data_IF_401435162234
#
_entry.id   IF_401435162234
#
_cell.length_a   1.000
_cell.length_b   1.000
_cell.length_c   1.000
_cell.angle_alpha   90.00
_cell.angle_beta   90.00
_cell.angle_gamma   90.00
#
_symmetry.space_group_name_H-M   'P 1'
#
loop_
_entity.id
_entity.type
_entity.pdbx_description
1 polymer ?
#
# COMPACT_ATOMS: atom_id res chain seq x y z
N UNK A 1 -40.91 -34.87 31.42
CA UNK A 1 -41.61 -35.37 31.23
C UNK A 1 -43.15 -34.26 30.54
N UNK A 2 -43.39 -33.51 29.77
CA UNK A 2 -44.41 -32.56 29.43
C UNK A 2 -44.26 -32.69 27.92
N UNK A 3 -45.32 -33.09 26.97
CA UNK A 3 -45.58 -33.03 25.30
C UNK A 3 -45.97 -31.71 24.79
N UNK A 4 -45.19 -31.22 23.95
CA UNK A 4 -45.64 -30.39 22.55
C UNK A 4 -47.02 -28.99 22.73
N UNK A 5 -46.07 -28.10 22.23
CA UNK A 5 -47.47 -27.89 21.49
C UNK A 5 -46.15 -27.27 20.31
N UNK A 6 -46.67 -27.74 18.67
CA UNK A 6 -46.83 -27.22 17.42
C UNK A 6 -47.51 -26.34 16.95
N UNK A 7 -47.03 -25.32 15.73
CA UNK A 7 -47.87 -24.93 15.01
C UNK A 7 -47.41 -22.99 14.93
N UNK A 8 -47.26 -22.46 13.65
CA UNK A 8 -47.24 -22.54 12.24
C UNK A 8 -46.54 -21.43 11.63
N UNK A 9 -45.80 -21.72 10.58
CA UNK A 9 -45.95 -21.04 9.49
C UNK A 9 -46.63 -21.44 8.43
N UNK A 10 -47.13 -20.78 7.60
CA UNK A 10 -46.48 -20.70 6.18
C UNK A 10 -46.82 -19.14 5.39
N UNK A 11 -46.01 -19.36 4.18
CA UNK A 11 -46.44 -18.49 2.96
C UNK A 11 -45.76 -17.30 3.00
N UNK A 12 -44.82 -16.86 2.31
CA UNK A 12 -44.66 -16.48 0.76
C UNK A 12 -45.50 -15.09 0.41
N UNK A 13 -45.11 -14.05 0.04
CA UNK A 13 -44.93 -12.99 -0.81
C UNK A 13 -44.25 -12.32 -1.60
N UNK A 14 -44.73 -13.25 -3.03
CA UNK A 14 -43.18 -12.76 -3.75
C UNK A 14 -43.68 -11.34 -4.76
N UNK A 15 -42.83 -10.78 -5.43
CA UNK A 15 -42.96 -9.49 -6.21
C UNK A 15 -43.66 -8.75 -6.11
N UNK A 16 -43.61 -7.22 -7.25
CA UNK A 16 -42.69 -7.03 -8.27
C UNK A 16 -41.69 -6.32 -8.68
N UNK A 17 -40.71 -6.37 -9.54
CA UNK A 17 -39.38 -5.77 -9.83
C UNK A 17 -40.46 -4.81 -10.70
N UNK A 18 -40.01 -2.98 -10.86
CA UNK A 18 -39.96 -1.62 -11.32
C UNK A 18 -38.79 -0.77 -10.70
N UNK A 19 -38.12 -0.18 -11.64
CA UNK A 19 -37.80 -0.19 -13.01
C UNK A 19 -36.45 0.40 -13.13
N UNK A 20 -35.73 0.25 -13.85
CA UNK A 20 -34.37 0.43 -14.51
C UNK A 20 -35.01 1.37 -15.76
N UNK A 21 -34.69 2.95 -15.96
CA UNK A 21 -34.33 3.41 -17.38
C UNK A 21 -33.09 3.09 -17.84
N UNK A 22 -32.80 2.75 -18.78
CA UNK A 22 -31.52 3.30 -19.63
C UNK A 22 -31.53 4.01 -20.11
N UNK A 23 -30.36 4.55 -21.38
CA UNK A 23 -29.66 5.33 -22.05
C UNK A 23 -29.66 6.62 -21.18
N UNK A 24 -27.69 6.84 -20.92
CA UNK A 24 -27.03 7.86 -22.12
C UNK A 24 -25.71 7.45 -22.06
N UNK A 25 -25.60 6.23 -23.46
CA UNK A 25 -24.55 6.90 -24.56
C UNK A 25 -24.36 7.88 -25.06
N UNK A 26 -23.30 8.33 -25.07
CA UNK A 26 -22.68 9.40 -25.88
C UNK A 26 -20.87 9.16 -26.40
N UNK A 27 -20.95 8.08 -26.94
CA UNK A 27 -19.86 8.24 -27.77
C UNK A 27 -20.27 8.86 -29.11
N UNK A 28 -19.44 9.83 -29.16
CA UNK A 28 -18.75 10.37 -30.31
C UNK A 28 -17.66 11.70 -30.17
N UNK A 29 -16.84 11.89 -30.18
CA UNK A 29 -15.69 11.26 -32.05
C UNK A 29 -14.68 12.44 -31.83
N UNK A 30 -13.46 11.94 -31.59
CA UNK A 30 -12.06 12.38 -32.02
C UNK A 30 -12.48 13.22 -33.63
N UNK A 31 -11.96 14.14 -33.85
CA UNK A 31 -11.55 14.62 -35.27
C UNK A 31 -10.05 14.63 -35.21
N UNK A 32 -9.89 13.71 -35.92
CA UNK A 32 -7.97 13.54 -36.34
C UNK A 32 -8.22 14.43 -38.14
N UNK A 33 -7.37 15.49 -38.93
CA UNK A 33 -7.10 15.30 -39.48
C UNK A 33 -5.90 16.41 -39.69
N UNK A 34 -4.89 15.95 -40.53
CA UNK A 34 -4.42 15.96 -41.46
C UNK A 34 -4.40 17.08 -42.58
N UNK A 35 -3.77 17.21 -43.22
CA UNK A 35 -3.15 18.43 -44.31
C UNK A 35 -2.86 19.48 -43.39
N UNK A 36 -1.40 20.15 -44.22
CA UNK A 36 -0.81 19.57 -45.75
C UNK A 36 0.71 20.08 -45.33
N UNK A 37 1.84 19.13 -45.79
CA UNK A 37 2.18 19.51 -47.28
C UNK A 37 2.44 20.90 -47.51
N UNK A 38 3.45 21.34 -47.63
CA UNK A 38 4.60 20.94 -49.01
C UNK A 38 6.16 21.86 -49.01
N UNK A 39 7.06 21.28 -48.45
CA UNK A 39 8.39 21.47 -50.00
C UNK A 39 8.97 22.81 -50.56
N UNK A 40 9.62 23.27 -49.85
CA UNK A 40 10.94 23.58 -51.13
C UNK A 40 12.12 24.42 -50.52
N UNK A 41 13.21 23.23 -50.91
CA UNK A 41 14.74 23.45 -51.43
C UNK A 41 15.83 24.61 -51.01
N UNK A 42 17.26 23.92 -50.68
CA UNK A 42 18.03 24.65 -51.48
C UNK A 42 18.78 25.23 -50.41
N UNK A 43 20.06 25.39 -49.85
CA UNK A 43 21.11 25.51 -50.94
C UNK A 43 22.23 24.71 -49.92
N UNK A 44 23.15 23.41 -50.44
CA UNK A 44 24.08 23.12 -50.22
C UNK A 44 24.90 23.79 -50.25
N UNK A 45 26.05 24.71 -49.61
CA UNK A 45 27.29 25.63 -50.26
C UNK A 45 28.37 24.29 -49.17
N UNK A 46 29.15 23.69 -50.08
CA UNK A 46 30.69 23.53 -49.66
C UNK A 46 31.49 24.30 -50.03
N UNK A 47 32.37 24.69 -48.96
CA UNK A 47 34.19 25.21 -49.22
C UNK A 47 34.07 25.37 -47.73
N UNK A 48 35.44 25.12 -47.07
CA UNK A 48 36.73 24.36 -47.83
C UNK A 48 37.42 24.52 -46.88
N UNK A 49 38.51 23.97 -46.49
CA UNK A 49 39.14 23.57 -45.02
C UNK A 49 40.00 24.60 -44.73
N UNK A 50 39.92 24.72 -43.03
CA UNK A 50 41.12 25.54 -42.63
C UNK A 50 41.19 24.79 -40.84
N UNK A 51 42.05 24.02 -41.28
CA UNK A 51 42.46 23.20 -39.93
C UNK A 51 42.80 24.47 -39.37
N UNK A 52 42.29 24.66 -38.02
CA UNK A 52 42.76 25.39 -37.06
C UNK A 52 42.45 23.97 -35.45
N UNK A 53 43.50 23.52 -35.13
CA UNK A 53 43.63 22.37 -33.91
C UNK A 53 43.89 23.54 -32.67
N UNK A 54 42.55 24.20 -32.34
CA UNK A 54 42.43 24.59 -31.10
C UNK A 54 42.76 23.66 -29.85
N UNK A 55 43.91 23.55 -29.54
CA UNK A 55 44.32 22.70 -28.31
C UNK A 55 43.35 23.94 -27.34
N UNK A 56 42.42 22.86 -27.19
CA UNK A 56 41.52 23.31 -25.55
C UNK A 56 42.43 23.14 -24.69
N UNK A 57 42.77 23.72 -23.85
CA UNK A 57 43.31 23.60 -22.81
C UNK A 57 41.89 22.42 -21.77
N UNK A 58 42.08 21.23 -21.71
CA UNK A 58 41.53 20.53 -20.96
C UNK A 58 41.48 20.81 -19.64
N UNK A 59 40.84 21.51 -19.25
CA UNK A 59 40.70 22.21 -17.58
C UNK A 59 40.44 20.85 -16.74
N UNK A 60 41.14 19.86 -16.43
CA UNK A 60 40.30 18.93 -15.66
C UNK A 60 39.63 19.87 -14.28
N UNK A 61 38.52 19.93 -14.52
CA UNK A 61 37.57 20.54 -13.26
C UNK A 61 37.82 19.49 -12.30
N UNK A 62 37.35 19.58 -10.83
CA UNK A 62 37.66 18.99 -10.14
C UNK A 62 36.61 17.63 -10.45
N UNK A 63 37.07 16.41 -10.40
CA UNK A 63 35.76 15.63 -10.61
C UNK A 63 34.84 15.56 -8.81
N UNK A 64 33.92 16.56 -9.30
CA UNK A 64 32.68 16.42 -8.94
C UNK A 64 32.25 14.81 -8.95
N UNK A 65 32.66 14.09 -7.51
CA UNK A 65 32.18 12.86 -6.77
C UNK A 65 30.95 13.16 -6.80
N UNK A 66 29.94 13.06 -7.46
CA UNK A 66 28.48 12.98 -7.35
C UNK A 66 28.20 11.57 -6.36
N UNK A 67 28.51 12.13 -5.34
CA UNK A 67 27.98 11.51 -3.98
C UNK A 67 26.78 10.77 -4.03
N UNK A 68 26.43 10.07 -4.70
CA UNK A 68 25.08 9.51 -4.97
C UNK A 68 25.24 8.00 -4.05
N UNK A 69 24.56 8.30 -2.69
CA UNK A 69 24.02 7.47 -1.76
C UNK A 69 23.41 6.10 -2.64
N UNK A 70 23.60 5.40 -2.38
CA UNK A 70 23.14 3.69 -3.11
C UNK A 70 21.67 3.98 -2.89
N UNK A 71 21.30 3.65 -3.77
CA UNK A 71 19.61 3.28 -3.65
C UNK A 71 19.41 2.28 -2.33
N UNK A 72 18.61 2.53 -1.45
CA UNK A 72 18.35 1.91 0.09
C UNK A 72 17.72 0.35 -1.01
N UNK A 73 18.52 -0.64 -0.31
CA UNK A 73 18.02 -2.21 -0.08
C UNK A 73 16.20 -1.97 0.34
N UNK A 74 15.93 -3.19 -0.28
CA UNK A 74 14.21 -3.34 0.74
C UNK A 74 14.25 -3.48 1.61
N UNK A 75 15.25 -4.26 2.16
CA UNK A 75 15.21 -4.31 4.06
C UNK A 75 15.64 -2.84 4.69
N UNK A 76 16.06 -2.37 3.82
CA UNK A 76 16.09 -1.00 5.06
C UNK A 76 15.15 -0.01 4.77
N UNK A 77 14.28 -0.12 3.12
CA UNK A 77 12.93 0.45 2.95
C UNK A 77 11.46 -0.23 3.82
N UNK A 78 11.89 -1.28 4.16
CA UNK A 78 11.29 -2.31 5.34
C UNK A 78 10.99 -1.66 6.77
N UNK A 79 12.55 -1.25 6.74
CA UNK A 79 12.75 -1.10 8.12
C UNK A 79 12.28 0.71 8.81
N UNK A 80 12.58 1.26 7.52
CA UNK A 80 11.98 2.89 7.43
C UNK A 80 10.47 2.44 7.34
N UNK A 81 9.91 2.02 7.12
CA UNK A 81 8.30 1.56 6.56
C UNK A 81 8.03 1.39 8.72
N UNK A 82 8.58 0.06 8.84
CA UNK A 82 8.35 0.18 10.00
C UNK A 82 8.27 1.29 11.86
N UNK A 83 9.91 1.73 11.18
CA UNK A 83 10.03 2.86 11.94
C UNK A 83 8.52 4.18 12.37
N UNK A 84 8.94 4.37 10.60
CA UNK A 84 7.21 4.57 10.23
C UNK A 84 6.33 5.07 11.17
N UNK A 85 5.33 3.58 11.16
CA UNK A 85 4.40 2.76 12.03
C UNK A 85 4.63 2.99 12.97
N UNK A 86 4.94 2.98 13.79
CA UNK A 86 5.72 2.79 14.92
C UNK A 86 5.21 4.25 15.72
N UNK A 87 6.14 5.44 15.27
CA UNK A 87 6.14 6.57 15.26
C UNK A 87 4.99 7.41 15.19
N UNK A 88 3.78 6.73 14.11
CA UNK A 88 2.63 7.12 13.54
C UNK A 88 2.85 8.48 12.71
N UNK A 89 4.35 8.28 12.24
CA UNK A 89 4.49 9.37 11.12
C UNK A 89 3.66 8.83 9.79
N UNK A 90 2.47 9.94 9.52
CA UNK A 90 1.57 9.73 8.32
C UNK A 90 2.47 9.99 6.79
N UNK A 91 3.16 11.27 7.00
CA UNK A 91 4.19 11.26 5.79
C UNK A 91 5.57 10.79 5.60
N UNK A 92 6.16 9.88 6.67
CA UNK A 92 6.88 9.16 6.44
C UNK A 92 6.27 7.96 5.72
N UNK A 93 5.19 6.99 6.37
CA UNK A 93 4.41 6.23 5.92
C UNK A 93 3.79 6.62 3.91
N UNK A 94 3.60 7.14 3.86
CA UNK A 94 3.32 7.95 2.79
C UNK A 94 4.24 8.11 1.81
N UNK A 95 5.73 8.53 1.92
CA UNK A 95 6.89 8.67 1.34
C UNK A 95 7.42 7.58 1.08
N UNK A 96 7.07 6.25 1.97
CA UNK A 96 8.02 4.85 2.13
C UNK A 96 6.65 4.04 1.21
N UNK A 97 5.36 4.45 1.02
CA UNK A 97 4.97 3.28 -0.10
C UNK A 97 4.65 3.86 -1.55
N UNK A 98 4.55 3.14 -2.32
CA UNK A 98 3.99 3.11 -3.86
C UNK A 98 2.61 3.66 -3.83
N UNK A 99 2.28 4.19 -4.88
CA UNK A 99 0.96 4.60 -5.05
C UNK A 99 -0.03 3.89 -4.57
N UNK A 100 0.07 2.80 -5.28
CA UNK A 100 -1.07 1.49 -5.07
C UNK A 100 -0.88 0.45 -4.09
N UNK A 101 -0.15 1.04 -3.10
CA UNK A 101 0.23 -0.12 -2.02
C UNK A 101 -0.94 -0.73 -1.51
N UNK A 102 -0.78 -1.91 -0.79
CA UNK A 102 -1.91 -3.17 -0.43
C UNK A 102 -1.46 -3.24 1.52
N UNK A 103 -2.42 -2.77 1.63
CA UNK A 103 -1.94 -3.49 3.26
C UNK A 103 -3.37 -4.23 3.49
N UNK A 104 -2.87 -5.44 3.80
CA UNK A 104 -3.64 -6.73 4.26
C UNK A 104 -3.51 -7.13 5.95
N UNK A 105 -4.36 -7.09 6.27
CA UNK A 105 -4.60 -7.90 7.45
C UNK A 105 -6.27 -8.82 7.47
N UNK A 106 -5.76 -10.06 8.29
CA UNK A 106 -6.83 -10.66 8.93
C UNK A 106 -8.07 -9.99 9.78
N UNK A 107 -9.26 -10.24 9.25
CA UNK A 107 -10.24 -10.00 10.13
C UNK A 107 -10.22 -10.79 11.35
N UNK A 108 -10.18 -10.48 12.33
CA UNK A 108 -10.05 -10.91 13.83
C UNK A 108 -11.69 -11.84 14.83
N UNK A 109 -12.49 -10.78 14.32
CA UNK A 109 -13.86 -11.09 15.12
C UNK A 109 -14.91 -10.36 14.24
N UNK A 110 -15.87 -11.14 14.35
CA UNK A 110 -17.00 -9.79 13.61
C UNK A 110 -17.28 -8.27 14.33
N UNK A 111 -17.30 -7.65 13.25
CA UNK A 111 -17.23 -5.93 13.77
C UNK A 111 -16.09 -5.79 13.97
N UNK A 112 -14.20 -6.60 13.81
CA UNK A 112 -13.42 -6.04 13.78
C UNK A 112 -12.79 -5.14 12.48
N UNK A 113 -12.56 -3.83 12.70
CA UNK A 113 -12.39 -2.93 11.88
C UNK A 113 -10.46 -2.50 11.64
N UNK A 114 -9.84 -3.44 12.25
CA UNK A 114 -8.48 -3.80 12.49
C UNK A 114 -7.91 -4.38 11.52
N UNK A 115 -8.46 -5.34 10.59
CA UNK A 115 -8.38 -6.40 9.45
C UNK A 115 -9.26 -5.71 8.49
N UNK A 116 -8.68 -6.06 7.14
CA UNK A 116 -9.55 -6.49 5.76
C UNK A 116 -8.39 -5.53 4.95
N UNK A 117 -8.29 -5.53 3.93
CA UNK A 117 -7.82 -4.51 2.28
C UNK A 117 -7.72 -3.27 2.60
N UNK A 118 -6.87 -2.80 2.33
CA UNK A 118 -6.57 -1.16 2.51
C UNK A 118 -5.79 -0.45 1.42
N UNK A 119 -6.79 -0.48 0.34
CA UNK A 119 -5.76 -0.30 -1.07
C UNK A 119 -5.20 1.66 -1.38
N UNK A 120 -4.15 1.85 -2.19
CA UNK A 120 -3.55 2.73 -2.16
C UNK A 120 -3.07 3.74 -1.07
N UNK A 121 -2.61 4.83 -1.42
CA UNK A 121 -1.78 5.50 0.05
C UNK A 121 -2.94 5.86 1.19
N UNK A 122 -3.95 6.39 0.31
CA UNK A 122 -4.89 6.68 1.72
C UNK A 122 -5.86 5.41 2.43
N UNK A 123 -5.65 4.37 1.75
CA UNK A 123 -5.29 2.68 2.28
C UNK A 123 -4.55 2.77 3.68
N UNK A 124 -3.38 2.94 3.36
CA UNK A 124 -2.33 2.34 4.15
C UNK A 124 -2.28 3.96 5.73
N UNK A 125 -2.89 5.29 5.54
CA UNK A 125 -3.05 5.81 6.26
C UNK A 125 -4.25 5.26 7.42
N UNK A 126 -5.49 4.68 6.66
CA UNK A 126 -6.92 4.65 6.95
C UNK A 126 -6.31 3.30 7.58
N UNK A 127 -5.71 2.30 7.46
CA UNK A 127 -4.90 0.61 8.19
C UNK A 127 -4.14 1.68 9.54
N UNK A 128 -3.47 2.61 9.38
CA UNK A 128 -2.54 3.35 10.75
C UNK A 128 -3.68 3.94 11.82
N UNK A 129 -4.93 4.94 11.05
CA UNK A 129 -5.40 5.49 11.61
C UNK A 129 -6.39 4.84 12.70
N UNK A 130 -6.58 3.33 11.97
CA UNK A 130 -7.55 2.85 12.59
C UNK A 130 -6.86 1.88 13.68
N UNK A 131 -5.87 1.79 14.24
CA UNK A 131 -4.62 0.75 14.99
C UNK A 131 -4.58 2.23 15.92
N UNK A 132 -4.19 3.37 15.90
CA UNK A 132 -4.21 4.80 17.02
C UNK A 132 -4.99 4.84 17.32
N UNK A 133 -6.45 4.46 16.60
CA UNK A 133 -8.10 4.69 17.31
C UNK A 133 -8.11 3.46 18.38
N UNK A 134 -7.90 2.52 17.66
CA UNK A 134 -8.10 1.31 18.64
C UNK A 134 -7.97 0.67 19.76
N UNK A 135 -6.37 1.30 19.94
CA UNK A 135 -5.16 0.68 20.86
C UNK A 135 -4.32 1.96 21.37
N UNK A 136 -3.98 1.57 22.30
CA UNK A 136 -2.64 2.55 23.57
C UNK A 136 -2.08 1.17 24.06
N UNK A 137 -0.63 2.28 23.57
CA UNK A 137 0.79 1.91 23.80
C UNK A 137 1.11 0.75 22.93
N UNK A 138 0.57 0.23 21.69
CA UNK A 138 0.99 -0.21 20.97
C UNK A 138 2.11 -0.14 20.29
N UNK A 139 3.17 -1.07 20.93
CA UNK A 139 5.00 -1.51 20.13
C UNK A 139 5.15 -2.47 19.56
N UNK A 140 5.61 -3.02 18.41
CA UNK A 140 6.37 -3.63 18.32
C UNK A 140 7.33 -4.01 19.07
N UNK A 141 8.08 -5.90 19.57
CA UNK A 141 8.80 -6.02 20.26
C UNK A 141 9.31 -7.36 19.39
N UNK A 142 10.78 -7.15 19.63
CA UNK A 142 11.69 -8.42 18.47
C UNK A 142 11.37 -8.44 17.68
N UNK A 143 11.16 -7.59 16.36
CA UNK A 143 11.02 -7.81 15.27
C UNK A 143 12.30 -8.14 14.32
N UNK A 144 12.26 -8.92 13.86
CA UNK A 144 13.46 -9.46 13.08
C UNK A 144 12.81 -9.42 11.55
N UNK A 145 13.55 -8.61 10.72
CA UNK A 145 13.80 -8.44 9.72
C UNK A 145 14.65 -9.22 8.51
N UNK A 146 14.42 -9.72 7.95
CA UNK A 146 15.03 -10.83 6.64
C UNK A 146 14.41 -10.49 5.57
N UNK A 147 15.25 -10.68 4.37
CA UNK A 147 15.19 -11.04 3.11
C UNK A 147 14.33 -12.25 3.47
N UNK A 148 13.25 -11.80 1.98
CA UNK A 148 12.39 -13.40 1.30
C UNK A 148 12.71 -14.19 0.58
N UNK A 149 12.03 -14.82 -0.01
CA UNK A 149 12.55 -15.73 -0.76
C UNK A 149 12.77 -15.24 -2.58
N UNK A 150 11.79 -14.03 -2.73
CA UNK A 150 12.21 -12.91 -4.12
C UNK A 150 13.23 -11.74 -3.57
N UNK A 151 13.54 -11.05 -4.52
CA UNK A 151 14.46 -10.03 -4.63
C UNK A 151 14.04 -8.83 -4.08
N UNK A 152 12.66 -9.00 -4.14
CA UNK A 152 12.08 -7.84 -3.70
C UNK A 152 11.01 -7.95 -2.45
N UNK A 153 11.14 -9.44 -2.08
CA UNK A 153 10.69 -9.75 -0.75
C UNK A 153 11.10 -9.47 0.42
N UNK A 154 10.55 -9.08 1.46
CA UNK A 154 11.19 -9.26 2.32
C UNK A 154 10.05 -9.73 3.39
N UNK A 155 10.05 -10.40 5.28
CA UNK A 155 9.50 -11.19 6.13
C UNK A 155 9.87 -10.62 7.37
N UNK A 156 8.78 -10.21 7.97
CA UNK A 156 9.34 -9.47 9.30
C UNK A 156 8.36 -9.97 10.36
N UNK A 157 9.39 -10.80 11.50
CA UNK A 157 8.24 -11.63 12.45
C UNK A 157 9.02 -10.81 13.08
N UNK A 158 7.61 -10.54 14.33
CA UNK A 158 7.48 -9.76 15.67
C UNK A 158 6.62 -9.85 16.51
N UNK A 159 6.50 -9.56 17.91
CA UNK A 159 5.19 -9.46 19.10
C UNK A 159 4.70 -7.94 18.98
N UNK A 160 3.39 -8.22 18.42
CA UNK A 160 2.48 -6.68 18.79
C UNK A 160 1.86 -6.88 19.98
N UNK A 161 2.21 -6.01 20.97
CA UNK A 161 1.43 -5.49 22.47
C UNK A 161 1.20 -4.53 22.29
N UNK A 162 -0.33 -4.03 23.18
CA UNK A 162 -0.65 -2.82 23.55
C UNK A 162 -1.82 -3.43 24.21
N UNK A 163 -3.15 -2.26 24.26
CA UNK A 163 -3.91 -1.85 25.27
C UNK A 163 -5.00 -2.05 24.04
N UNK A 164 -6.25 -2.54 23.83
CA UNK A 164 -7.40 -1.78 23.81
C UNK A 164 -7.92 -0.76 24.20
N UNK A 165 -8.55 0.46 23.44
CA UNK A 165 -8.95 1.30 24.11
C UNK A 165 -10.50 1.60 24.67
N UNK A 166 -11.04 0.80 23.81
CA UNK A 166 -12.56 0.51 24.31
C UNK A 166 -12.85 -0.29 25.63
N UNK A 167 -11.87 -1.09 25.77
CA UNK A 167 -11.88 -1.78 27.10
C UNK A 167 -11.12 -2.18 28.39
N UNK A 168 -9.84 -0.96 27.61
CA UNK A 168 -8.85 -1.57 28.99
C UNK A 168 -7.81 -2.41 28.90
N UNK A 169 -8.22 -3.69 28.37
CA UNK A 169 -7.92 -4.77 28.59
C UNK A 169 -6.15 -4.90 27.48
N UNK A 170 -5.08 -5.73 27.87
CA UNK A 170 -4.15 -5.78 27.18
C UNK A 170 -4.37 -6.88 26.12
N UNK A 171 -3.50 -6.64 24.92
CA UNK A 171 -3.36 -7.98 24.01
C UNK A 171 -1.86 -7.89 23.87
N UNK A 172 -1.50 -9.11 23.20
CA UNK A 172 0.00 -9.58 23.06
C UNK A 172 -0.11 -10.95 21.87
N UNK A 173 0.49 -10.80 21.05
CA UNK A 173 -0.09 -11.21 19.69
C UNK A 173 1.35 -11.46 18.90
N UNK A 174 1.63 -12.59 18.32
CA UNK A 174 2.90 -12.54 17.22
C UNK A 174 2.60 -12.50 15.89
N UNK A 175 2.75 -11.66 15.20
CA UNK A 175 2.62 -11.58 13.88
C UNK A 175 3.88 -11.44 12.67
N UNK A 176 3.40 -12.28 11.26
CA UNK A 176 4.41 -12.50 10.47
C UNK A 176 3.64 -11.84 9.51
N UNK A 177 4.74 -10.51 9.12
CA UNK A 177 4.47 -9.63 7.67
C UNK A 177 5.28 -9.63 6.79
N UNK A 178 4.85 -9.89 5.55
CA UNK A 178 5.36 -9.91 4.29
C UNK A 178 5.28 -9.07 3.52
N UNK A 179 6.50 -8.11 2.90
CA UNK A 179 6.23 -7.30 2.32
C UNK A 179 6.86 -7.52 0.80
N UNK A 180 6.19 -6.53 -0.18
CA UNK A 180 7.24 -6.43 -1.10
C UNK A 180 7.09 -5.39 -1.82
N UNK A 181 8.36 -5.30 -2.55
CA UNK A 181 9.31 -3.66 -2.42
C UNK A 181 9.26 -3.35 -3.97
N UNK A 182 8.51 -2.50 -4.64
CA UNK A 182 8.90 -2.02 -5.81
C UNK A 182 10.07 -0.73 -6.04
N UNK A 183 10.06 -0.28 -7.34
CA UNK A 183 11.30 1.06 -7.59
C UNK A 183 10.43 1.68 -7.20
N UNK A 184 9.05 2.22 -6.24
CA UNK A 184 8.20 3.08 -6.37
C UNK A 184 8.41 3.27 -4.64
N UNK A 185 8.55 2.00 -3.88
CA UNK A 185 9.16 1.75 -2.73
C UNK A 185 8.07 0.55 -2.49
N UNK A 186 7.11 0.54 -0.86
CA UNK A 186 6.51 -0.95 -0.52
C UNK A 186 5.29 -1.02 -1.36
N UNK A 187 4.97 -1.70 -2.00
CA UNK A 187 3.88 -1.93 -2.88
C UNK A 187 2.69 -2.94 -2.20
N UNK A 188 3.26 -3.75 -1.23
CA UNK A 188 2.06 -4.88 -0.53
C UNK A 188 3.05 -4.59 1.16
N UNK A 189 2.18 -4.93 2.11
CA UNK A 189 2.51 -5.53 3.63
C UNK A 189 1.12 -6.49 3.45
N UNK A 190 1.63 -7.63 3.44
CA UNK A 190 0.27 -8.75 3.70
C UNK A 190 0.48 -9.12 5.47
N UNK A 191 -0.12 -8.87 6.34
CA UNK A 191 0.12 -9.35 7.88
C UNK A 191 -1.10 -10.94 8.29
N UNK A 192 0.09 -11.25 8.99
CA UNK A 192 -0.54 -12.94 9.55
C UNK A 192 -0.35 -12.71 11.38
N UNK A 193 -1.47 -13.02 11.47
CA UNK A 193 -1.44 -13.46 13.03
C UNK A 193 -2.82 -14.43 13.43
N UNK A 194 -2.79 -14.58 14.62
CA UNK A 194 -4.34 -15.30 15.55
C UNK A 194 -5.13 -13.99 16.06
N UNK A 195 -6.28 -13.61 15.65
CA UNK A 195 -6.94 -12.87 15.94
C UNK A 195 -7.35 -13.04 17.26
N UNK A 196 -7.39 -14.71 17.77
CA UNK A 196 -8.37 -14.69 19.45
C UNK A 196 -7.50 -13.92 20.77
N UNK A 197 -6.27 -13.42 20.63
CA UNK A 197 -5.82 -12.43 21.49
C UNK A 197 -6.54 -10.81 21.93
N UNK A 198 -6.94 -10.58 20.06
CA UNK A 198 -7.71 -9.72 19.84
C UNK A 198 -9.06 -9.31 20.44
N UNK A 199 -9.54 -10.58 19.74
CA UNK A 199 -10.72 -10.60 19.73
C UNK A 199 -11.62 -10.95 21.89
N UNK A 200 -10.39 -11.27 22.44
CA UNK A 200 -10.74 -11.72 23.88
C UNK A 200 -10.35 -9.95 24.48
N UNK A 201 -9.28 -8.87 23.90
CA UNK A 201 -9.03 -7.87 24.31
C UNK A 201 -10.41 -7.39 24.32
N UNK A 202 -10.37 -6.86 23.37
CA UNK A 202 -11.94 -5.93 22.54
C UNK A 202 -12.87 -6.73 23.40
N UNK A 203 -13.00 -8.06 24.38
CA UNK A 203 -14.00 -8.23 25.13
C UNK A 203 -15.19 -8.86 24.28
N UNK A 204 -14.76 -9.15 23.29
CA UNK A 204 -15.81 -9.99 22.43
C UNK A 204 -15.64 -11.87 22.89
N UNK A 205 -16.83 -12.15 23.64
CA UNK A 205 -17.57 -13.08 23.71
C UNK A 205 -17.03 -14.68 23.11
N UNK A 206 -15.90 -14.99 22.99
CA UNK A 206 -15.74 -16.61 22.21
C UNK A 206 -16.47 -17.91 22.77
N UNK A 207 -17.95 -18.21 21.88
CA UNK A 207 -18.37 -19.15 22.44
C UNK A 207 -17.65 -20.78 22.33
#
# INVERSE_FOLDING_TARGET
MLLTKFGNSPVLAQRPRQGVPPKCRALCALPSKHEAYTDRRSVAVALGAALITLVQPTIAGPAYAKNTKAAPTPVEQVQGLLKALDANDETAVLAACAKNVLFKAPVSYPGDNLGGEFKGRYGALTYLTRWKNATEGLTSVGAKVTPGDGPDQVVVTARLQGRMKATGNKFSLSTTRVFRVGAEGIVSMVTYYDGAPLAKAAGVKTA
#
